data_IF_321496773216
#
_entry.id   IF_321496773216
#
_cell.length_a   1.000
_cell.length_b   1.000
_cell.length_c   1.000
_cell.angle_alpha   90.00
_cell.angle_beta   90.00
_cell.angle_gamma   90.00
#
_symmetry.space_group_name_H-M   'P 1'
#
loop_
_entity.id
_entity.type
_entity.pdbx_description
1 polymer ?
#
# COMPACT_ATOMS: atom_id res chain seq x y z
N UNK A 1 65.57 45.91 -38.54
CA UNK A 1 65.33 44.13 -38.84
C UNK A 1 64.37 43.57 -37.37
N UNK A 2 63.39 42.67 -38.03
CA UNK A 2 62.37 42.11 -37.18
C UNK A 2 60.76 42.15 -38.35
N UNK A 3 60.98 41.25 -39.54
CA UNK A 3 60.23 41.56 -40.18
C UNK A 3 59.11 40.23 -39.81
N UNK A 4 58.10 40.60 -39.61
CA UNK A 4 56.62 39.86 -39.82
C UNK A 4 56.62 38.66 -41.05
N UNK A 5 56.11 37.22 -40.69
CA UNK A 5 55.42 36.77 -41.46
C UNK A 5 53.80 36.01 -41.05
N UNK A 6 53.37 35.48 -41.97
CA UNK A 6 52.51 35.32 -42.34
C UNK A 6 51.89 34.14 -43.45
N UNK A 7 51.78 32.97 -43.34
CA UNK A 7 51.47 31.61 -44.46
C UNK A 7 49.54 31.63 -43.65
N UNK A 8 48.51 31.77 -44.60
CA UNK A 8 48.41 30.65 -46.00
C UNK A 8 48.14 29.72 -45.95
N UNK A 9 46.81 29.33 -45.31
CA UNK A 9 45.50 28.98 -46.64
C UNK A 9 46.00 27.80 -47.07
N UNK A 10 44.81 27.02 -46.60
CA UNK A 10 43.66 25.70 -46.50
C UNK A 10 43.89 25.45 -48.27
N UNK A 11 43.75 24.03 -49.02
CA UNK A 11 42.39 23.23 -48.93
C UNK A 11 42.33 21.97 -48.54
N UNK A 12 41.56 21.10 -48.02
CA UNK A 12 40.19 20.54 -48.32
C UNK A 12 40.71 18.27 -48.44
N UNK A 13 39.77 18.15 -47.87
CA UNK A 13 39.49 16.93 -47.90
C UNK A 13 38.52 16.34 -46.51
N UNK A 14 37.55 15.85 -46.54
CA UNK A 14 36.19 15.02 -46.01
C UNK A 14 36.53 13.92 -44.82
N UNK A 15 35.71 14.73 -43.86
CA UNK A 15 35.12 13.87 -43.03
C UNK A 15 33.10 14.43 -42.93
N UNK A 16 32.41 13.21 -42.38
CA UNK A 16 31.17 12.93 -42.74
C UNK A 16 30.25 13.74 -41.55
N UNK A 17 29.09 14.84 -41.75
CA UNK A 17 28.55 15.44 -41.08
C UNK A 17 28.09 13.73 -40.27
N UNK A 18 27.17 14.37 -38.96
CA UNK A 18 26.12 13.81 -38.44
C UNK A 18 25.88 15.08 -37.66
N UNK A 19 24.80 16.04 -37.46
CA UNK A 19 24.08 16.82 -36.89
C UNK A 19 23.32 16.26 -36.15
N UNK A 20 23.45 16.51 -34.78
CA UNK A 20 22.44 15.89 -33.68
C UNK A 20 20.90 17.25 -33.25
N UNK A 21 19.98 17.10 -34.13
CA UNK A 21 19.18 17.85 -34.14
C UNK A 21 18.58 18.12 -32.67
N UNK A 22 18.13 19.40 -31.82
CA UNK A 22 17.40 19.28 -30.31
C UNK A 22 15.73 18.52 -31.16
N UNK A 23 15.46 17.95 -30.49
CA UNK A 23 13.97 17.44 -30.29
C UNK A 23 13.49 17.45 -29.10
N UNK A 24 12.02 17.69 -29.05
CA UNK A 24 11.43 18.56 -27.73
C UNK A 24 11.46 17.74 -26.28
N UNK A 25 11.01 18.12 -25.41
CA UNK A 25 10.33 17.94 -24.14
C UNK A 25 9.36 16.56 -24.08
N UNK A 26 9.23 15.48 -23.82
CA UNK A 26 8.26 14.27 -24.05
C UNK A 26 7.92 14.79 -22.34
N UNK A 27 6.61 15.33 -22.25
CA UNK A 27 6.13 15.57 -21.15
C UNK A 27 5.87 13.86 -19.92
N UNK A 28 6.30 13.98 -18.96
CA UNK A 28 5.80 13.53 -17.66
C UNK A 28 4.36 13.00 -17.63
N UNK A 29 3.32 12.96 -18.72
CA UNK A 29 2.28 12.75 -18.16
C UNK A 29 1.93 11.06 -18.93
N UNK A 30 0.38 10.40 -18.62
CA UNK A 30 0.04 9.43 -19.53
C UNK A 30 0.66 7.68 -19.35
N UNK A 31 1.40 7.60 -17.86
CA UNK A 31 1.67 6.48 -17.67
C UNK A 31 0.50 5.77 -16.96
N UNK A 32 -0.46 6.35 -16.39
CA UNK A 32 -1.41 5.80 -15.38
C UNK A 32 -2.55 5.13 -16.39
N UNK A 33 -2.80 6.17 -17.75
CA UNK A 33 -4.12 5.94 -18.69
C UNK A 33 -3.67 4.81 -19.19
N UNK A 34 -2.79 3.91 -19.35
CA UNK A 34 -2.35 2.39 -19.91
C UNK A 34 -3.35 1.35 -19.31
N UNK A 35 -3.89 1.62 -17.96
CA UNK A 35 -4.08 0.97 -16.91
C UNK A 35 -5.47 0.94 -16.98
N UNK A 36 -6.35 1.79 -18.14
CA UNK A 36 -8.28 1.76 -18.05
C UNK A 36 -7.85 0.89 -19.40
N UNK A 37 -7.46 0.82 -20.64
CA UNK A 37 -7.71 0.08 -21.89
C UNK A 37 -7.51 -1.35 -21.86
N UNK A 38 -7.50 -2.24 -21.24
CA UNK A 38 -7.91 -3.61 -21.19
C UNK A 38 -8.25 -4.47 -20.21
N UNK A 39 -9.98 -4.04 -20.01
CA UNK A 39 -11.16 -5.34 -19.75
C UNK A 39 -11.41 -5.61 -21.27
N UNK A 40 -11.29 -6.68 -21.81
CA UNK A 40 -11.72 -7.34 -23.10
C UNK A 40 -10.86 -8.85 -23.25
N UNK A 41 -11.50 -9.58 -22.63
CA UNK A 41 -11.34 -10.80 -23.77
C UNK A 41 -12.06 -12.16 -22.18
N UNK A 42 -13.83 -12.21 -22.60
CA UNK A 42 -14.61 -12.95 -22.42
C UNK A 42 -14.48 -13.88 -23.57
N UNK A 43 -14.51 -15.39 -23.58
CA UNK A 43 -14.53 -16.40 -23.98
C UNK A 43 -15.34 -17.85 -23.23
N UNK A 44 -16.30 -18.06 -22.94
CA UNK A 44 -17.02 -19.68 -22.59
C UNK A 44 -17.57 -19.47 -20.99
N UNK A 45 -18.24 -19.67 -20.76
CA UNK A 45 -19.94 -20.88 -21.12
C UNK A 45 -20.71 -20.52 -20.54
N UNK A 46 -21.81 -20.28 -21.40
CA UNK A 46 -23.69 -20.24 -20.31
C UNK A 46 -23.21 -20.72 -19.32
N UNK A 47 -23.88 -19.55 -18.51
CA UNK A 47 -24.84 -19.00 -16.97
C UNK A 47 -25.72 -18.08 -16.70
N UNK A 48 -26.24 -17.46 -16.00
CA UNK A 48 -27.01 -16.27 -15.47
C UNK A 48 -25.87 -15.47 -15.73
N UNK A 49 -25.46 -14.74 -16.15
CA UNK A 49 -24.22 -14.01 -16.33
C UNK A 49 -24.45 -13.00 -14.93
N UNK A 50 -23.76 -13.69 -13.65
CA UNK A 50 -23.64 -12.40 -12.48
C UNK A 50 -22.69 -11.71 -12.89
N UNK A 51 -23.30 -10.07 -12.14
CA UNK A 51 -22.70 -9.14 -12.64
C UNK A 51 -21.09 -9.77 -11.85
N UNK A 52 -19.84 -8.96 -12.84
CA UNK A 52 -18.52 -8.98 -12.37
C UNK A 52 -18.31 -8.52 -10.83
N UNK A 53 -17.63 -8.97 -9.77
CA UNK A 53 -17.60 -8.43 -8.50
C UNK A 53 -16.95 -7.15 -8.94
N UNK A 54 -16.89 -6.53 -7.69
CA UNK A 54 -16.72 -5.30 -7.21
C UNK A 54 -15.32 -4.96 -7.27
N UNK A 55 -14.76 -4.31 -8.11
CA UNK A 55 -13.29 -3.75 -7.80
C UNK A 55 -12.96 -4.11 -6.54
N UNK A 56 -11.01 -3.90 -6.52
CA UNK A 56 -10.67 -3.98 -5.46
C UNK A 56 -10.94 -2.83 -4.53
N UNK A 57 -11.07 -2.73 -3.24
CA UNK A 57 -10.79 -1.25 -2.29
C UNK A 57 -10.00 -0.53 -2.83
N UNK A 58 -8.69 -0.71 -2.42
CA UNK A 58 -7.78 0.05 -3.14
C UNK A 58 -8.00 0.76 -5.17
N UNK A 59 -8.53 0.05 -5.93
CA UNK A 59 -8.90 0.49 -7.31
C UNK A 59 -10.00 1.56 -6.91
N UNK A 60 -10.87 1.07 -6.22
CA UNK A 60 -12.11 1.88 -6.36
C UNK A 60 -11.82 3.16 -5.76
N UNK A 61 -11.08 3.37 -4.13
CA UNK A 61 -10.38 4.94 -3.74
C UNK A 61 -9.80 5.27 -4.56
N UNK A 62 -8.83 4.43 -5.44
CA UNK A 62 -7.87 5.64 -6.16
C UNK A 62 -8.89 5.94 -7.14
N UNK A 63 -9.86 5.57 -8.06
CA UNK A 63 -10.47 5.97 -8.69
C UNK A 63 -11.65 7.37 -7.99
N UNK A 64 -12.04 6.96 -7.10
CA UNK A 64 -13.00 8.36 -6.44
C UNK A 64 -11.68 9.62 -5.90
N UNK A 65 -10.44 9.27 -6.00
CA UNK A 65 -9.21 10.27 -5.93
C UNK A 65 -9.43 10.55 -7.32
N UNK A 66 -8.83 10.41 -7.98
CA UNK A 66 -9.11 11.09 -9.51
C UNK A 66 -10.49 11.39 -9.75
N UNK A 67 -11.73 11.36 -9.33
CA UNK A 67 -12.45 11.74 -9.90
C UNK A 67 -12.79 13.33 -9.04
N UNK A 68 -12.83 12.82 -8.07
CA UNK A 68 -12.54 13.96 -6.46
C UNK A 68 -11.76 15.46 -7.60
N UNK A 69 -10.69 14.92 -7.61
CA UNK A 69 -9.48 15.92 -7.87
C UNK A 69 -10.09 16.59 -9.28
N UNK A 70 -10.69 15.84 -10.28
CA UNK A 70 -11.05 16.62 -11.44
C UNK A 70 -12.33 17.46 -11.32
N UNK A 71 -13.12 16.59 -10.54
CA UNK A 71 -14.46 17.93 -9.63
C UNK A 71 -13.87 19.00 -9.41
N UNK A 72 -12.87 19.08 -8.52
CA UNK A 72 -11.90 20.13 -7.84
C UNK A 72 -11.63 21.11 -8.98
N UNK A 73 -10.95 20.53 -9.69
CA UNK A 73 -10.34 21.33 -11.14
C UNK A 73 -11.64 22.23 -12.21
N UNK A 74 -12.91 21.02 -11.75
CA UNK A 74 -13.77 21.74 -12.14
C UNK A 74 -14.32 23.44 -11.69
N UNK A 75 -14.11 23.49 -10.53
CA UNK A 75 -14.79 24.29 -9.56
C UNK A 75 -15.98 23.66 -8.88
N UNK A 76 -16.35 22.37 -9.57
CA UNK A 76 -17.32 21.43 -8.47
C UNK A 76 -17.54 21.22 -7.32
N UNK A 77 -17.69 21.97 -6.49
CA UNK A 77 -17.49 21.74 -4.99
C UNK A 77 -18.59 20.81 -4.13
N UNK A 78 -19.58 21.25 -3.98
CA UNK A 78 -20.62 19.84 -3.36
C UNK A 78 -20.43 18.79 -4.33
N UNK A 79 -19.90 18.46 -5.12
CA UNK A 79 -19.81 17.15 -6.07
C UNK A 79 -17.99 16.62 -5.48
N UNK A 80 -17.29 17.71 -5.06
CA UNK A 80 -16.19 16.96 -4.67
C UNK A 80 -16.26 16.98 -3.32
N UNK A 81 -17.02 17.49 -2.41
CA UNK A 81 -17.13 17.09 -1.25
C UNK A 81 -18.33 15.98 -0.72
N UNK A 82 -19.05 15.79 -1.51
CA UNK A 82 -19.75 14.55 -1.75
C UNK A 82 -18.86 13.30 -1.96
N UNK A 83 -18.10 13.79 -3.15
CA UNK A 83 -17.22 12.67 -3.63
C UNK A 83 -16.07 12.10 -2.22
N UNK A 84 -15.68 13.16 -1.55
CA UNK A 84 -14.72 12.80 -0.25
C UNK A 84 -15.64 11.91 0.93
N UNK A 85 -16.95 11.94 0.93
CA UNK A 85 -17.53 11.59 1.87
C UNK A 85 -17.87 10.42 1.77
N UNK A 86 -18.20 9.86 0.40
CA UNK A 86 -18.48 8.63 -0.04
C UNK A 86 -16.89 8.31 -0.07
N UNK A 87 -15.63 8.45 -0.03
CA UNK A 87 -14.38 7.84 -0.05
C UNK A 87 -14.40 7.61 1.66
N UNK A 88 -14.76 8.38 2.45
CA UNK A 88 -14.41 8.34 4.11
C UNK A 88 -15.64 7.27 4.47
N UNK A 89 -16.66 6.71 4.08
CA UNK A 89 -17.60 6.03 4.01
C UNK A 89 -16.75 4.72 3.53
N UNK A 90 -16.55 4.32 2.52
CA UNK A 90 -15.50 3.58 1.89
C UNK A 90 -14.70 3.14 2.56
N UNK A 91 -13.34 3.97 3.32
CA UNK A 91 -12.80 3.86 4.40
C UNK A 91 -13.21 3.12 6.01
N UNK A 92 -14.43 3.28 5.82
CA UNK A 92 -14.64 3.17 7.40
C UNK A 92 -14.86 4.01 8.36
N UNK A 93 -15.28 5.67 8.03
CA UNK A 93 -14.89 6.95 8.75
C UNK A 93 -16.25 6.95 9.24
N UNK A 94 -17.19 6.10 8.89
CA UNK A 94 -18.45 7.11 8.97
C UNK A 94 -19.54 7.24 9.89
N UNK A 95 -18.60 7.02 11.31
CA UNK A 95 -18.93 7.04 12.57
C UNK A 95 -18.31 8.32 13.26
N UNK A 96 -17.43 9.32 12.19
CA UNK A 96 -17.12 10.69 12.43
C UNK A 96 -17.36 11.70 11.77
N UNK A 97 -18.43 12.76 11.89
CA UNK A 97 -18.71 13.68 11.25
C UNK A 97 -17.40 14.13 10.56
N UNK A 98 -17.83 15.16 9.63
CA UNK A 98 -16.42 15.67 9.14
C UNK A 98 -16.69 16.95 9.90
N UNK A 99 -17.61 17.13 10.30
CA UNK A 99 -17.30 18.50 11.11
C UNK A 99 -16.40 18.69 12.76
N UNK A 100 -16.39 17.31 13.08
CA UNK A 100 -16.04 16.59 14.30
C UNK A 100 -14.67 16.47 14.34
N UNK A 101 -14.03 16.11 12.88
CA UNK A 101 -12.54 15.64 12.35
C UNK A 101 -12.34 17.50 12.43
N UNK A 102 -13.24 18.35 11.51
CA UNK A 102 -12.24 19.45 11.05
C UNK A 102 -12.41 20.54 11.97
N UNK A 103 -13.13 20.65 13.38
CA UNK A 103 -13.31 21.50 14.28
C UNK A 103 -13.10 21.20 15.37
N UNK A 104 -13.17 20.13 16.12
CA UNK A 104 -12.75 19.57 17.52
C UNK A 104 -11.99 18.54 17.51
N UNK A 105 -10.78 18.65 16.64
CA UNK A 105 -9.71 17.96 17.02
C UNK A 105 -9.57 16.55 17.89
N UNK A 106 -10.96 15.82 17.00
CA UNK A 106 -10.93 14.37 17.89
C UNK A 106 -10.35 13.48 17.57
N UNK A 107 -9.17 13.32 18.60
CA UNK A 107 -8.45 12.12 18.70
C UNK A 107 -9.18 10.97 18.26
N UNK A 108 -8.59 10.21 17.38
CA UNK A 108 -9.20 9.26 16.97
C UNK A 108 -7.89 8.01 17.64
N UNK A 109 -8.53 7.40 18.63
CA UNK A 109 -8.02 6.32 19.29
C UNK A 109 -7.95 5.00 18.70
N UNK A 110 -6.36 4.37 18.39
CA UNK A 110 -6.54 2.82 18.29
C UNK A 110 -6.92 2.75 16.16
N UNK A 111 -6.49 4.07 15.55
CA UNK A 111 -5.84 4.33 14.35
C UNK A 111 -5.65 2.88 13.45
N UNK A 112 -5.97 2.10 12.82
CA UNK A 112 -5.66 0.95 11.77
C UNK A 112 -4.53 2.00 10.95
N UNK A 113 -4.75 3.13 10.27
CA UNK A 113 -3.61 3.52 9.53
C UNK A 113 -3.84 5.42 9.68
N UNK A 114 -2.84 5.60 10.39
CA UNK A 114 -2.73 7.38 11.39
C UNK A 114 -2.47 8.19 9.92
N UNK A 115 -1.90 7.72 9.22
CA UNK A 115 -0.94 8.24 7.31
C UNK A 115 -2.20 8.57 6.80
N UNK A 116 -2.92 7.71 6.51
CA UNK A 116 -3.91 7.99 5.61
C UNK A 116 -5.46 8.80 6.32
N UNK A 117 -5.47 8.50 7.74
CA UNK A 117 -6.34 9.59 8.31
C UNK A 117 -6.03 10.74 8.05
N UNK A 118 -4.60 11.36 8.46
CA UNK A 118 -3.87 12.53 8.33
C UNK A 118 -4.39 13.21 7.06
N UNK A 119 -4.44 12.95 6.05
CA UNK A 119 -3.97 12.85 4.56
C UNK A 119 -5.44 13.06 4.09
N UNK A 120 -6.87 12.35 5.22
CA UNK A 120 -7.76 12.53 4.33
C UNK A 120 -8.35 14.05 4.85
N UNK A 121 -8.21 14.04 6.46
CA UNK A 121 -8.15 15.70 6.84
C UNK A 121 -7.51 16.42 6.31
N UNK A 122 -6.41 16.16 5.68
CA UNK A 122 -5.60 17.48 4.90
C UNK A 122 -6.19 18.27 3.99
N UNK A 123 -7.06 16.72 3.11
CA UNK A 123 -8.07 16.81 1.82
C UNK A 123 -9.25 17.75 2.40
N UNK A 124 -9.91 17.21 3.37
CA UNK A 124 -11.02 17.56 3.67
C UNK A 124 -10.98 18.87 3.86
N UNK A 125 -9.91 19.76 4.48
CA UNK A 125 -9.78 20.85 4.69
C UNK A 125 -9.60 21.82 3.63
N UNK A 126 -8.85 21.28 2.62
CA UNK A 126 -8.74 22.25 0.96
C UNK A 126 -10.64 22.21 0.31
N UNK A 127 -11.24 20.72 0.42
CA UNK A 127 -12.78 20.88 -0.06
C UNK A 127 -13.54 21.78 0.88
N UNK A 128 -13.62 21.99 2.02
CA UNK A 128 -13.83 22.62 2.87
C UNK A 128 -14.14 24.27 2.76
N UNK A 129 -12.63 24.69 2.69
CA UNK A 129 -12.32 25.85 2.63
C UNK A 129 -11.33 26.19 1.17
N UNK A 130 -12.03 25.99 0.03
CA UNK A 130 -10.96 26.56 -1.03
C UNK A 130 -10.78 27.83 -0.92
N UNK A 131 -9.50 27.71 -0.64
CA UNK A 131 -9.02 29.50 -1.28
C UNK A 131 -9.25 29.37 -2.63
N UNK A 132 -9.26 30.78 -3.09
CA UNK A 132 -9.65 31.44 -4.34
C UNK A 132 -7.75 31.14 -5.14
N UNK A 133 -6.59 30.89 -4.17
CA UNK A 133 -5.28 30.94 -4.77
C UNK A 133 -5.13 29.37 -5.40
N UNK A 134 -4.12 29.86 -6.84
CA UNK A 134 -3.81 28.63 -7.41
C UNK A 134 -2.57 27.71 -6.75
N UNK A 135 -2.52 27.89 -5.94
CA UNK A 135 -1.31 27.48 -4.81
C UNK A 135 -2.80 25.84 -3.71
N UNK A 136 -3.44 26.58 -3.20
CA UNK A 136 -4.20 25.52 -2.85
C UNK A 136 -4.33 24.11 -3.67
N UNK A 137 -4.93 24.49 -5.06
CA UNK A 137 -5.42 23.26 -5.47
C UNK A 137 -4.04 22.35 -6.00
N UNK A 138 -3.15 23.18 -6.15
CA UNK A 138 -1.72 22.11 -6.30
C UNK A 138 -1.43 21.41 -4.78
N UNK A 139 -1.54 22.39 -3.70
CA UNK A 139 -1.27 21.48 -2.60
C UNK A 139 -2.23 20.18 -2.42
N UNK A 140 -3.53 20.34 -2.80
CA UNK A 140 -4.68 19.38 -2.84
C UNK A 140 -3.92 18.19 -4.08
N UNK A 141 -4.00 18.38 -4.84
CA UNK A 141 -3.25 17.75 -6.14
C UNK A 141 -1.86 17.03 -4.84
N UNK A 142 -0.98 17.14 -4.64
CA UNK A 142 -0.13 16.40 -3.30
C UNK A 142 -0.48 15.96 -2.69
N UNK A 143 -1.98 16.65 -1.82
CA UNK A 143 -1.92 15.23 -0.70
C UNK A 143 -2.91 14.08 -1.63
N UNK A 144 -3.69 14.40 -2.90
CA UNK A 144 -4.46 13.39 -3.12
C UNK A 144 -3.18 12.25 -4.23
N UNK A 145 -1.72 12.88 -4.63
CA UNK A 145 -0.82 11.61 -5.00
C UNK A 145 -0.45 10.80 -3.60
N UNK A 146 0.38 11.39 -2.82
CA UNK A 146 0.45 10.64 -1.57
C UNK A 146 -0.89 9.92 -0.89
N UNK A 147 -2.49 10.45 -0.94
CA UNK A 147 -2.93 9.20 -0.61
C UNK A 147 -3.30 8.08 -1.95
N UNK A 148 -3.27 8.61 -2.86
CA UNK A 148 -2.95 7.69 -3.96
C UNK A 148 -1.96 6.52 -4.10
N UNK A 149 -0.64 7.37 -3.74
CA UNK A 149 0.18 5.96 -3.11
C UNK A 149 0.02 4.98 -1.70
N UNK A 150 -0.31 5.77 -0.76
CA UNK A 150 -0.50 5.13 0.76
C UNK A 150 -2.12 4.01 0.28
N UNK A 151 -2.89 4.39 -0.33
CA UNK A 151 -3.68 3.09 -0.86
C UNK A 151 -3.39 2.39 -1.93
N UNK A 152 -2.20 2.22 -2.44
CA UNK A 152 -2.09 1.40 -3.83
C UNK A 152 -1.00 0.39 -3.14
N UNK A 153 -0.91 -1.03 -3.74
CA UNK A 153 0.00 -1.34 -4.16
C UNK A 153 1.28 -0.91 -4.63
N UNK A 154 2.20 -0.40 -3.67
CA UNK A 154 3.64 -0.29 -3.90
C UNK A 154 4.67 -1.14 -4.78
N UNK A 155 5.65 0.09 -5.54
CA UNK A 155 6.20 -0.93 -6.57
C UNK A 155 7.11 -1.95 -6.44
N UNK A 156 7.22 -2.53 -5.13
CA UNK A 156 8.04 -3.40 -4.47
C UNK A 156 7.17 -4.31 -5.38
N UNK A 157 5.76 -5.09 -4.84
CA UNK A 157 4.88 -5.49 -5.20
C UNK A 157 4.56 -6.07 -6.94
N UNK A 158 4.92 -4.88 -7.74
CA UNK A 158 4.95 -4.95 -9.25
C UNK A 158 6.01 -5.69 -9.87
N UNK A 159 7.28 -5.61 -8.96
CA UNK A 159 8.23 -5.87 -9.92
C UNK A 159 8.54 -7.49 -10.24
N UNK A 160 7.67 -8.11 -9.82
CA UNK A 160 7.79 -10.18 -10.36
C UNK A 160 7.07 -10.43 -11.35
N UNK A 161 6.89 -9.03 -12.30
CA UNK A 161 6.10 -9.79 -13.70
C UNK A 161 4.74 -10.73 -13.00
N UNK A 162 4.26 -11.52 -12.23
CA UNK A 162 3.17 -11.83 -11.86
C UNK A 162 1.89 -11.80 -11.96
N UNK A 163 1.70 -10.05 -11.79
CA UNK A 163 0.55 -9.94 -12.79
C UNK A 163 0.23 -10.35 -14.04
N UNK A 164 1.28 -10.76 -15.02
CA UNK A 164 1.03 -11.12 -16.34
C UNK A 164 0.75 -12.35 -16.78
N UNK A 165 0.71 -13.25 -15.19
CA UNK A 165 0.32 -14.95 -15.43
C UNK A 165 -0.72 -15.02 -14.57
N UNK A 166 -1.85 -16.04 -14.59
CA UNK A 166 -2.96 -16.12 -14.10
C UNK A 166 -2.49 -16.70 -12.57
N UNK A 167 -3.34 -15.70 -11.91
CA UNK A 167 -3.13 -15.90 -10.13
C UNK A 167 -2.60 -17.63 -9.82
N UNK A 168 -3.18 -18.39 -10.04
CA UNK A 168 -3.25 -19.82 -9.33
C UNK A 168 -1.78 -19.96 -10.52
N UNK A 169 -1.12 -20.00 -11.04
CA UNK A 169 0.47 -20.07 -11.52
C UNK A 169 1.48 -18.94 -11.15
N UNK A 170 0.76 -18.12 -9.91
CA UNK A 170 1.78 -17.04 -9.42
C UNK A 170 1.93 -17.91 -7.75
N UNK A 171 0.47 -17.94 -7.47
CA UNK A 171 0.06 -18.91 -6.13
C UNK A 171 1.29 -20.34 -6.38
N UNK A 172 0.94 -20.53 -7.47
CA UNK A 172 2.03 -22.16 -7.45
C UNK A 172 3.49 -21.89 -7.55
N UNK A 173 3.56 -20.74 -7.70
CA UNK A 173 5.04 -20.89 -7.95
C UNK A 173 6.11 -20.55 -6.69
N UNK A 174 5.02 -19.42 -6.15
CA UNK A 174 5.58 -18.68 -4.73
C UNK A 174 5.70 -20.03 -3.45
N UNK A 175 4.55 -20.89 -3.93
CA UNK A 175 4.39 -21.83 -2.95
C UNK A 175 5.22 -23.16 -3.25
N UNK A 176 5.75 -23.00 -4.09
CA UNK A 176 7.19 -24.31 -4.93
C UNK A 176 8.63 -23.72 -4.57
N UNK A 177 8.47 -22.26 -4.25
CA UNK A 177 9.86 -21.66 -3.77
C UNK A 177 10.66 -22.11 -2.19
N UNK A 178 11.23 -22.28 -1.83
CA UNK A 178 12.25 -22.32 -0.61
C UNK A 178 12.08 -21.61 0.25
N UNK A 179 10.98 -21.52 1.46
CA UNK A 179 11.40 -20.44 2.59
C UNK A 179 13.10 -20.31 3.09
N UNK A 180 13.71 -19.35 2.45
CA UNK A 180 15.11 -19.66 2.93
C UNK A 180 15.16 -18.66 3.94
N UNK A 181 14.12 -17.48 4.23
CA UNK A 181 13.88 -16.46 5.33
C UNK A 181 13.50 -16.53 6.61
N UNK A 182 12.19 -17.28 6.18
CA UNK A 182 10.87 -17.23 6.92
C UNK A 182 9.68 -16.42 6.74
N UNK A 183 10.32 -15.79 5.55
CA UNK A 183 9.06 -15.12 5.34
C UNK A 183 8.33 -15.26 4.04
N UNK A 184 6.78 -15.43 3.52
CA UNK A 184 6.09 -15.68 3.14
C UNK A 184 5.44 -14.47 2.10
N UNK A 185 5.43 -13.94 0.81
CA UNK A 185 4.90 -12.93 0.68
C UNK A 185 3.65 -13.50 -0.79
N UNK A 186 2.76 -12.89 -0.80
CA UNK A 186 1.42 -13.48 -1.68
C UNK A 186 1.25 -12.41 -2.08
N UNK A 187 1.96 -11.16 -1.96
CA UNK A 187 1.25 -9.60 -1.73
C UNK A 187 0.89 -9.63 -3.31
N UNK A 188 -0.31 -8.81 -3.53
CA UNK A 188 -0.87 -8.12 -4.84
C UNK A 188 -0.92 -9.77 -5.52
N UNK A 189 -1.28 -11.00 -5.11
CA UNK A 189 -1.85 -12.50 -5.94
C UNK A 189 -3.90 -12.60 -5.33
N UNK A 190 -4.45 -12.58 -6.18
CA UNK A 190 -5.63 -12.49 -6.05
C UNK A 190 -5.78 -13.96 -5.29
N UNK A 191 -5.99 -14.26 -3.99
CA UNK A 191 -6.48 -15.00 -3.19
C UNK A 191 -7.97 -15.55 -2.78
N UNK A 192 -8.65 -16.32 -3.32
CA UNK A 192 -10.03 -17.07 -3.33
C UNK A 192 -10.20 -17.90 -2.11
N UNK A 193 -11.29 -18.47 -1.72
CA UNK A 193 -11.43 -19.31 -0.87
C UNK A 193 -11.17 -21.06 -1.32
N UNK A 194 -11.37 -21.17 -2.45
CA UNK A 194 -10.84 -22.50 -2.79
C UNK A 194 -8.96 -22.81 -2.71
N UNK A 195 -8.19 -21.30 -2.38
CA UNK A 195 -6.88 -21.41 -2.73
C UNK A 195 -6.49 -21.93 -1.19
N UNK A 196 -7.35 -21.64 0.03
CA UNK A 196 -7.49 -21.63 1.08
C UNK A 196 -6.66 -23.01 1.98
N UNK A 197 -7.53 -23.99 1.22
CA UNK A 197 -6.92 -25.83 1.72
C UNK A 197 -5.41 -26.10 1.13
N UNK A 198 -4.97 -25.36 0.43
CA UNK A 198 -3.77 -25.68 -0.24
C UNK A 198 -2.47 -24.50 0.60
N UNK A 199 -3.19 -23.40 0.89
CA UNK A 199 -2.13 -22.07 1.39
C UNK A 199 -2.28 -23.00 3.20
N UNK A 200 -3.41 -23.64 3.36
CA UNK A 200 -3.18 -24.15 4.93
C UNK A 200 -2.41 -25.13 4.80
N UNK A 201 -2.40 -26.44 3.91
CA UNK A 201 -1.24 -27.54 3.53
C UNK A 201 0.21 -27.22 3.49
N UNK A 202 0.51 -25.75 2.92
CA UNK A 202 1.49 -25.24 2.68
C UNK A 202 2.05 -24.34 4.30
N UNK A 203 1.58 -23.80 4.60
CA UNK A 203 1.60 -22.98 5.91
C UNK A 203 2.05 -24.30 7.01
N UNK A 204 1.07 -25.45 7.54
CA UNK A 204 1.54 -26.36 8.12
C UNK A 204 2.79 -27.34 8.12
N UNK A 205 3.54 -27.10 6.95
CA UNK A 205 4.54 -27.82 6.83
C UNK A 205 5.42 -26.67 6.94
N UNK A 206 5.33 -25.85 7.33
CA UNK A 206 6.48 -24.67 6.86
C UNK A 206 6.40 -23.85 8.57
N UNK A 207 5.35 -24.79 9.74
CA UNK A 207 5.07 -24.14 10.39
C UNK A 207 6.12 -23.36 12.00
N UNK A 208 7.58 -24.41 12.00
CA UNK A 208 8.39 -24.34 12.35
C UNK A 208 9.36 -23.00 11.85
N UNK A 209 9.30 -22.64 10.62
CA UNK A 209 10.32 -21.63 10.12
C UNK A 209 9.37 -20.12 9.52
N UNK A 210 7.96 -20.44 9.57
CA UNK A 210 7.32 -19.37 9.26
C UNK A 210 7.79 -18.14 10.41
N UNK A 211 8.08 -16.95 9.71
CA UNK A 211 8.34 -16.16 10.97
C UNK A 211 6.93 -14.69 10.21
N UNK A 212 7.16 -14.56 9.21
CA UNK A 212 6.47 -13.42 8.54
C UNK A 212 5.80 -13.70 7.54
N UNK A 213 4.14 -12.80 7.26
CA UNK A 213 3.62 -13.60 5.94
C UNK A 213 2.73 -11.98 5.55
N UNK A 214 2.96 -11.69 4.50
CA UNK A 214 2.58 -10.88 3.62
C UNK A 214 1.52 -11.34 2.22
N UNK A 215 0.09 -10.57 2.69
CA UNK A 215 -0.99 -11.32 1.81
C UNK A 215 -1.37 -9.61 1.75
N UNK A 216 -0.71 -8.75 1.64
CA UNK A 216 -1.28 -7.46 1.09
C UNK A 216 -1.86 -7.33 -0.43
N UNK A 217 -3.12 -6.75 -0.15
CA UNK A 217 -3.70 -6.19 -1.52
C UNK A 217 -3.91 -7.26 -2.34
N UNK A 218 -4.00 -8.86 -1.75
CA UNK A 218 -4.54 -10.00 -2.40
C UNK A 218 -6.34 -10.22 -2.40
N UNK A 219 -6.54 -9.35 -2.92
CA UNK A 219 -8.14 -8.91 -2.79
C UNK A 219 -8.85 -10.39 -1.96
N UNK A 220 -8.24 -10.78 -0.38
CA UNK A 220 -8.47 -11.72 0.72
C UNK A 220 -10.03 -11.25 0.91
N UNK A 221 -10.86 -12.01 1.05
CA UNK A 221 -12.33 -12.18 1.68
C UNK A 221 -12.46 -12.10 2.92
N UNK A 222 -13.57 -11.73 3.93
CA UNK A 222 -13.49 -12.67 5.55
C UNK A 222 -13.78 -13.82 5.40
N UNK A 223 -14.20 -14.27 4.50
CA UNK A 223 -14.59 -16.33 4.46
C UNK A 223 -13.73 -16.80 4.04
N UNK A 224 -12.69 -16.56 2.99
CA UNK A 224 -11.27 -16.46 2.88
C UNK A 224 -9.90 -16.67 3.92
N UNK A 225 -10.24 -15.35 4.27
CA UNK A 225 -9.53 -15.49 5.82
C UNK A 225 -9.87 -16.50 6.98
N UNK A 226 -11.13 -16.39 7.04
CA UNK A 226 -11.78 -17.33 8.39
C UNK A 226 -11.29 -18.62 8.42
N UNK A 227 -11.13 -19.02 6.64
CA UNK A 227 -10.94 -20.46 6.73
C UNK A 227 -9.29 -20.78 7.19
N UNK A 228 -8.31 -19.52 7.00
CA UNK A 228 -7.00 -19.98 7.43
C UNK A 228 -6.67 -19.48 8.72
N UNK A 229 -7.26 -18.78 9.17
CA UNK A 229 -7.39 -18.05 11.02
C UNK A 229 -7.44 -19.36 11.80
N UNK A 230 -7.04 -20.42 12.07
CA UNK A 230 -7.14 -21.20 12.37
C UNK A 230 -5.58 -22.01 12.53
N UNK A 231 -5.18 -22.13 11.14
CA UNK A 231 -4.02 -22.36 10.69
C UNK A 231 -2.84 -21.35 11.55
N UNK A 232 -3.22 -19.86 10.83
CA UNK A 232 -2.28 -19.02 11.31
C UNK A 232 -2.12 -18.75 12.82
N UNK A 233 -3.52 -19.20 13.42
CA UNK A 233 -3.05 -18.94 14.60
C UNK A 233 -2.30 -20.26 15.72
N UNK A 234 -2.35 -21.51 14.94
CA UNK A 234 -1.28 -22.34 14.83
C UNK A 234 0.12 -22.03 14.87
N UNK A 235 0.25 -21.19 14.49
CA UNK A 235 1.85 -21.00 13.42
C UNK A 235 2.46 -20.48 14.92
N UNK A 236 3.78 -21.05 15.15
CA UNK A 236 4.40 -21.03 16.15
C UNK A 236 5.35 -20.08 16.31
N UNK A 237 5.99 -19.54 15.51
CA UNK A 237 6.57 -18.42 14.69
C UNK A 237 6.18 -17.15 14.58
N UNK A 238 5.13 -16.93 13.70
CA UNK A 238 4.51 -16.05 13.10
C UNK A 238 4.98 -15.15 13.74
N UNK A 239 5.40 -13.80 13.58
CA UNK A 239 5.68 -12.55 13.90
C UNK A 239 4.68 -11.52 13.46
N UNK A 240 5.08 -11.33 12.25
CA UNK A 240 4.38 -10.24 11.47
C UNK A 240 3.28 -10.69 10.24
N UNK A 241 1.93 -10.50 10.56
CA UNK A 241 0.64 -10.49 9.51
C UNK A 241 0.24 -9.69 9.30
N UNK A 242 0.54 -9.15 7.39
CA UNK A 242 0.40 -8.41 6.97
C UNK A 242 -0.70 -8.77 5.97
N UNK A 243 -1.81 -8.05 5.93
CA UNK A 243 -3.38 -8.09 5.82
C UNK A 243 -3.82 -6.51 4.96
N UNK A 244 -3.31 -6.12 4.81
CA UNK A 244 -3.63 -4.37 4.23
C UNK A 244 -4.26 -4.46 2.77
N UNK A 245 -4.98 -3.69 2.73
CA UNK A 245 -5.68 -3.11 1.26
C UNK A 245 -6.60 -4.71 0.52
N UNK A 246 -6.89 -5.37 1.56
CA UNK A 246 -7.76 -6.83 1.06
C UNK A 246 -8.90 -6.01 1.18
N UNK A 247 -10.37 -7.28 1.21
CA UNK A 247 -11.73 -6.63 0.96
C UNK A 247 -12.04 -7.37 2.63
N UNK A 248 -11.12 -7.11 3.39
CA UNK A 248 -11.52 -7.69 4.76
C UNK A 248 -12.51 -6.74 5.56
N UNK A 249 -13.61 -6.94 6.64
CA UNK A 249 -14.68 -6.54 6.81
C UNK A 249 -14.73 -6.22 8.59
N UNK A 250 -15.00 -5.19 9.30
CA UNK A 250 -15.01 -5.43 10.65
C UNK A 250 -15.33 -6.64 11.15
N UNK A 251 -16.15 -7.58 10.30
CA UNK A 251 -16.80 -8.87 10.71
C UNK A 251 -15.21 -9.84 11.29
N UNK A 252 -14.53 -9.73 10.94
CA UNK A 252 -13.47 -10.79 11.16
C UNK A 252 -12.33 -9.93 12.39
N UNK A 253 -12.68 -8.61 12.67
CA UNK A 253 -12.17 -8.04 13.77
C UNK A 253 -12.60 -9.24 15.59
N UNK A 254 -13.72 -9.08 15.23
CA UNK A 254 -14.37 -10.21 16.44
C UNK A 254 -13.59 -11.61 16.59
N UNK A 255 -13.43 -12.39 15.13
CA UNK A 255 -12.99 -13.71 15.74
C UNK A 255 -11.12 -13.68 15.39
N UNK A 256 -10.41 -12.63 14.76
CA UNK A 256 -9.19 -12.62 15.49
C UNK A 256 -8.68 -12.36 16.84
N UNK A 257 -9.51 -10.64 17.20
CA UNK A 257 -9.88 -10.69 18.62
C UNK A 257 -10.22 -12.10 19.73
N UNK A 258 -11.12 -12.95 19.26
CA UNK A 258 -11.21 -14.27 20.17
C UNK A 258 -10.01 -15.20 20.00
N UNK A 259 -9.64 -15.03 18.96
CA UNK A 259 -8.28 -16.13 19.16
C UNK A 259 -7.19 -15.33 19.79
N UNK A 260 -7.07 -14.08 19.56
CA UNK A 260 -5.75 -13.28 20.68
C UNK A 260 -5.83 -13.55 22.17
N UNK A 261 -7.35 -13.54 22.41
CA UNK A 261 -7.46 -14.19 23.49
C UNK A 261 -7.07 -15.21 24.50
N UNK A 262 -6.84 -15.89 23.62
CA UNK A 262 -6.56 -17.77 23.46
C UNK A 262 -4.94 -17.71 23.62
N UNK A 263 -4.23 -17.65 24.86
CA UNK A 263 -2.66 -17.63 24.83
C UNK A 263 -1.89 -18.70 24.02
N UNK A 264 -2.92 -20.09 23.59
CA UNK A 264 -2.06 -20.92 23.12
C UNK A 264 -1.99 -20.80 21.19
N UNK A 265 -2.92 -19.40 21.12
CA UNK A 265 -3.26 -19.29 19.74
C UNK A 265 -2.33 -17.68 19.49
N UNK A 266 -1.74 -17.67 18.28
CA UNK A 266 -0.83 -16.69 17.78
C UNK A 266 0.30 -16.40 19.06
N UNK A 267 1.28 -17.55 19.22
CA UNK A 267 2.34 -17.61 20.51
C UNK A 267 3.21 -16.44 20.69
N UNK A 268 3.54 -16.15 18.64
CA UNK A 268 4.52 -15.00 18.93
C UNK A 268 4.18 -13.50 18.19
N UNK A 269 2.96 -13.76 17.54
CA UNK A 269 2.13 -12.69 17.15
C UNK A 269 2.38 -11.59 17.70
N UNK A 270 3.57 -10.56 16.83
CA UNK A 270 3.46 -8.72 17.85
C UNK A 270 3.17 -7.67 16.95
N UNK A 271 2.58 -8.42 15.50
CA UNK A 271 2.02 -7.05 14.64
C UNK A 271 1.17 -7.80 13.55
N UNK A 272 -0.07 -7.30 13.24
CA UNK A 272 -0.89 -7.69 12.33
C UNK A 272 -1.34 -5.96 11.66
N UNK A 273 -1.28 -5.99 10.90
CA UNK A 273 -1.52 -4.50 9.83
C UNK A 273 -2.67 -4.94 9.17
N UNK A 274 -3.91 -4.15 8.99
CA UNK A 274 -5.51 -4.50 8.88
C UNK A 274 -5.53 -3.34 8.17
N UNK A 275 -4.63 -2.26 7.45
CA UNK A 275 -4.76 -0.78 6.87
C UNK A 275 -5.38 -1.19 5.93
N UNK A 276 -6.17 0.15 5.14
CA UNK A 276 -6.71 -0.27 3.91
C UNK A 276 -7.53 -1.52 3.46
N UNK A 277 -8.47 -1.82 4.35
CA UNK A 277 -9.27 -2.82 4.10
C UNK A 277 -10.88 -1.92 4.08
N UNK A 278 -12.01 -2.81 3.68
CA UNK A 278 -13.35 -2.26 3.58
C UNK A 278 -13.57 -1.30 4.48
N UNK A 279 -14.09 -1.73 5.90
CA UNK A 279 -14.83 -0.88 6.91
C UNK A 279 -14.01 -1.21 8.48
N UNK A 280 -12.55 -1.71 8.26
CA UNK A 280 -11.46 -1.50 9.27
C UNK A 280 -11.01 -0.10 9.47
N UNK A 281 -11.39 0.97 9.95
CA UNK A 281 -10.39 2.00 10.23
C UNK A 281 -9.70 2.46 11.86
N UNK A 282 -10.47 1.42 12.70
CA UNK A 282 -9.84 1.01 14.11
C UNK A 282 -9.62 -0.01 14.52
N UNK A 283 -9.07 -0.16 15.49
CA UNK A 283 -8.68 -1.16 15.90
C UNK A 283 -9.91 -1.59 17.54
N UNK A 284 -10.41 -2.61 18.27
CA UNK A 284 -10.92 -2.75 19.10
C UNK A 284 -10.02 -2.91 20.25
N UNK A 285 -10.07 -2.16 21.62
CA UNK A 285 -9.46 -2.19 22.63
C UNK A 285 -8.88 -3.69 22.95
N UNK A 286 -10.20 -4.51 23.04
CA UNK A 286 -9.40 -5.72 23.42
C UNK A 286 -8.45 -6.62 22.65
N UNK A 287 -8.69 -6.30 21.15
CA UNK A 287 -7.64 -6.43 20.17
C UNK A 287 -6.43 -5.75 20.27
N UNK A 288 -6.27 -4.75 20.78
CA UNK A 288 -4.67 -4.12 20.91
C UNK A 288 -4.28 -4.74 22.86
N UNK A 289 -5.21 -5.02 23.65
CA UNK A 289 -4.35 -5.46 24.79
C UNK A 289 -4.54 -6.50 24.91
N UNK A 290 -4.80 -7.91 23.54
CA UNK A 290 -4.54 -9.03 23.99
C UNK A 290 -3.08 -9.04 22.66
N UNK A 291 -2.64 -8.10 21.70
CA UNK A 291 -1.72 -7.91 20.78
C UNK A 291 -0.33 -7.56 22.08
N UNK A 292 -0.70 -6.41 22.67
CA UNK A 292 0.09 -6.07 23.27
C UNK A 292 0.95 -7.09 24.59
N UNK A 293 0.33 -8.05 25.08
CA UNK A 293 0.36 -8.97 26.31
C UNK A 293 1.32 -9.57 25.37
N UNK A 294 1.44 -9.91 24.11
CA UNK A 294 2.78 -11.13 23.07
C UNK A 294 3.72 -9.66 22.73
N UNK A 295 3.42 -8.94 23.17
CA UNK A 295 4.92 -7.59 23.05
C UNK A 295 5.44 -6.81 24.08
N UNK A 296 5.79 -7.31 24.93
CA UNK A 296 6.06 -6.41 26.17
C UNK A 296 6.89 -5.56 25.73
N UNK A 297 7.92 -5.66 24.95
CA UNK A 297 8.96 -4.68 24.36
C UNK A 297 8.97 -3.51 23.26
N UNK A 298 7.39 -3.20 22.81
CA UNK A 298 7.63 -2.02 22.20
C UNK A 298 6.30 -1.38 22.89
N UNK A 299 6.57 -0.18 22.95
CA UNK A 299 5.43 1.24 23.67
C UNK A 299 4.79 1.31 22.61
N UNK A 300 4.91 1.03 21.69
CA UNK A 300 3.88 1.95 20.54
C UNK A 300 3.57 0.80 19.50
N UNK A 301 1.70 1.74 19.50
CA UNK A 301 0.82 0.38 18.89
C UNK A 301 1.16 0.15 16.91
N UNK A 302 0.62 -0.99 17.20
CA UNK A 302 1.12 -2.24 15.61
C UNK A 302 0.38 -1.81 14.40
N UNK A 303 0.77 -0.34 14.18
CA UNK A 303 -0.18 -0.02 13.60
C UNK A 303 0.23 0.23 12.23
N UNK A 304 1.77 0.22 11.94
CA UNK A 304 2.95 0.09 10.76
C UNK A 304 4.00 0.47 11.38
N UNK A 305 4.40 -1.11 10.79
CA UNK A 305 6.02 -1.20 10.71
C UNK A 305 6.71 -0.43 10.46
N UNK A 306 7.21 0.90 11.00
CA UNK A 306 8.27 1.83 10.33
C UNK A 306 9.39 1.25 10.25
N UNK A 307 9.59 0.64 8.69
CA UNK A 307 10.84 0.54 8.31
C UNK A 307 11.81 1.40 8.92
N UNK A 308 12.44 1.46 10.26
CA UNK A 308 13.52 2.43 10.82
C UNK A 308 14.61 2.73 9.86
N UNK A 309 14.61 4.06 9.67
CA UNK A 309 15.85 4.90 9.17
C UNK A 309 16.85 4.14 11.00
N UNK A 310 16.47 3.42 11.80
CA UNK A 310 17.56 2.80 12.59
C UNK A 310 18.74 2.23 12.40
N UNK A 311 18.99 1.52 10.81
CA UNK A 311 20.03 1.08 10.68
C UNK A 311 21.21 2.80 10.43
N UNK A 312 20.96 3.63 10.13
CA UNK A 312 21.70 4.63 9.63
C UNK A 312 22.12 5.11 11.39
N UNK A 313 21.85 5.29 12.57
CA UNK A 313 22.06 5.48 14.30
C UNK A 313 22.64 4.72 14.08
N UNK A 314 22.69 3.00 14.55
CA UNK A 314 23.92 2.77 14.76
C UNK A 314 25.12 2.47 14.36
N UNK A 315 25.54 3.30 12.51
CA UNK A 315 26.36 2.91 12.03
C UNK A 315 27.18 4.44 12.28
N UNK A 316 26.42 5.35 13.03
CA UNK A 316 26.92 6.70 13.28
C UNK A 316 27.26 6.51 14.68
N UNK A 317 26.82 5.73 15.48
CA UNK A 317 27.36 5.73 16.89
C UNK A 317 28.58 4.75 17.16
N UNK A 318 28.83 3.99 15.79
CA UNK A 318 29.90 3.24 16.06
C UNK A 318 31.22 4.13 15.35
N UNK A 319 30.52 4.72 14.21
CA UNK A 319 31.98 5.70 13.20
C UNK A 319 32.32 6.88 14.44
N UNK A 320 31.50 7.32 15.93
CA UNK A 320 32.05 8.39 16.59
C UNK A 320 32.91 7.94 17.59
N UNK A 321 32.69 6.48 17.68
CA UNK A 321 33.52 6.19 18.93
C UNK A 321 34.45 5.52 17.97
N UNK A 322 34.86 4.51 17.13
CA UNK A 322 35.95 4.67 17.02
C UNK A 322 36.99 5.87 16.36
N UNK A 323 36.40 7.32 15.85
CA UNK A 323 37.30 8.20 15.97
C UNK A 323 37.88 9.06 17.53
N UNK A 324 37.37 9.17 18.00
CA UNK A 324 37.39 9.47 19.41
C UNK A 324 38.46 8.60 20.56
N UNK A 325 38.77 7.74 20.29
CA UNK A 325 39.40 6.50 20.86
C UNK A 325 41.53 6.45 20.37
N UNK A 326 41.45 7.16 19.49
CA UNK A 326 42.83 7.63 18.57
C UNK A 326 43.19 9.16 19.34
N UNK A 327 43.21 9.81 20.35
CA UNK A 327 44.06 11.02 20.85
C UNK A 327 44.82 10.06 22.01
#
# INVERSE_FOLDING_TARGET
>A
MGAKQAKGQEPGGASPQHGWRRTPTKERGDILASLMQKSGDRLSRGGVATPPPPPPPYQRRIGMIQQMMLMAKQGKQDETMEMLKTLRQDLGMESTSLDDVLYRYASFRNLVDPITHDLIISLARYVHCPKTEGDSLGAMEKVCRQLTYHLSPHSQWRRQGLLKRKPQACLKAVLSAPLSSGALDLSGIPLAARDMERLCAHLQRHASTLVSMEMGFSELTDEAFLLLLPTLAALPRLETLALNGNRLTRAVLKEVTDALKDPGSFPSVTWIDLGNNVDIFSLPQPFLVSLRKRCPKQGNLPTILEFGESQVKEEEEEEEEEETGNI
#
